data_IF_869133423504
#
_entry.id   IF_869133423504
#
_cell.length_a   1.000
_cell.length_b   1.000
_cell.length_c   1.000
_cell.angle_alpha   90.00
_cell.angle_beta   90.00
_cell.angle_gamma   90.00
#
_symmetry.space_group_name_H-M   'P 1'
#
loop_
_entity.id
_entity.type
_entity.pdbx_description
1 polymer ?
#
# COMPACT_ATOMS: atom_id res chain seq x y z
N UNK A 1 -9.59 -3.52 -3.65
CA UNK A 1 -10.24 -4.76 -2.90
C UNK A 1 -11.57 -5.11 -3.05
N UNK A 2 -12.24 -6.42 -3.10
CA UNK A 2 -13.83 -6.83 -3.71
C UNK A 2 -14.13 -7.18 -2.15
N UNK A 3 -13.70 -7.38 -1.02
CA UNK A 3 -14.36 -7.36 0.57
C UNK A 3 -13.46 -7.90 1.66
N UNK A 4 -14.36 -8.21 2.03
CA UNK A 4 -13.50 -8.86 4.00
C UNK A 4 -12.60 -10.21 3.47
N UNK A 5 -11.36 -10.08 3.48
CA UNK A 5 -10.56 -11.46 3.64
C UNK A 5 -10.29 -11.77 2.31
N UNK A 6 -10.57 -10.63 1.52
CA UNK A 6 -9.86 -10.39 -0.19
C UNK A 6 -8.50 -9.02 0.07
N UNK A 7 -7.62 -9.64 0.28
CA UNK A 7 -6.45 -8.38 -0.11
C UNK A 7 -5.97 -8.27 -1.54
N UNK A 8 -5.91 -7.39 -2.23
CA UNK A 8 -5.50 -7.43 -3.44
C UNK A 8 -4.24 -6.15 -3.42
N UNK A 9 -2.95 -6.20 -4.09
CA UNK A 9 -2.03 -5.70 -4.67
C UNK A 9 -2.77 -4.13 -5.27
N UNK A 10 -2.60 -3.18 -4.82
CA UNK A 10 -3.03 -1.99 -5.01
C UNK A 10 -2.59 -1.67 -6.32
N UNK A 11 -3.46 -1.02 -7.65
CA UNK A 11 -2.76 -0.33 -9.02
C UNK A 11 -2.49 0.63 -8.37
N UNK A 12 -1.12 1.26 -9.27
CA UNK A 12 -0.56 2.76 -8.95
C UNK A 12 0.78 2.42 -9.38
N UNK A 13 1.33 3.74 -10.09
CA UNK A 13 2.82 3.52 -10.21
C UNK A 13 3.38 4.25 -9.47
N UNK A 14 4.32 3.77 -8.94
CA UNK A 14 4.57 4.01 -7.62
C UNK A 14 6.25 5.36 -7.48
N UNK A 15 6.17 6.68 -7.58
CA UNK A 15 6.04 7.82 -7.60
C UNK A 15 7.42 7.93 -6.70
N UNK A 16 7.89 6.52 -6.01
CA UNK A 16 9.59 6.66 -5.88
C UNK A 16 10.71 6.92 -6.30
N UNK A 17 11.34 8.08 -6.00
CA UNK A 17 12.84 8.44 -6.71
C UNK A 17 13.48 8.43 -4.95
N UNK A 18 15.30 7.89 -5.91
CA UNK A 18 16.18 7.82 -5.18
C UNK A 18 16.06 6.40 -4.45
N UNK A 19 16.09 5.33 -4.37
CA UNK A 19 16.25 4.72 -3.42
C UNK A 19 17.13 3.73 -3.34
N UNK A 20 17.76 3.88 -1.75
CA UNK A 20 18.75 3.47 -1.72
C UNK A 20 19.52 1.68 -1.67
N UNK A 21 19.84 1.35 -2.61
CA UNK A 21 20.14 -0.24 -3.11
C UNK A 21 18.71 -1.01 -2.76
N UNK A 22 17.63 -0.65 -3.53
CA UNK A 22 16.24 -0.83 -4.38
C UNK A 22 16.14 -0.53 -5.76
N UNK A 23 15.24 -1.12 -6.49
CA UNK A 23 14.80 -0.74 -8.12
C UNK A 23 13.63 -0.58 -7.81
N UNK A 24 12.75 0.49 -8.13
CA UNK A 24 11.48 0.50 -8.99
C UNK A 24 11.18 -0.53 -9.93
N UNK A 25 11.27 -1.69 -9.61
CA UNK A 25 10.21 -2.58 -10.61
C UNK A 25 8.66 -2.22 -11.23
N UNK A 26 8.55 -1.08 -11.81
CA UNK A 26 6.62 -1.47 -12.11
C UNK A 26 6.08 -0.75 -11.15
N UNK A 27 4.55 -1.13 -11.28
CA UNK A 27 3.73 -0.91 -10.72
C UNK A 27 3.72 -1.30 -8.98
N UNK A 28 3.45 -0.44 -8.06
CA UNK A 28 3.15 -0.62 -6.81
C UNK A 28 4.70 -2.11 -6.51
N UNK A 29 5.88 -1.58 -6.50
CA UNK A 29 6.60 -2.30 -6.11
C UNK A 29 8.45 -1.89 -6.47
N UNK A 30 9.11 -2.02 -5.12
CA UNK A 30 10.19 -1.74 -5.49
C UNK A 30 11.29 -3.23 -4.72
N UNK A 31 12.40 -3.61 -5.49
CA UNK A 31 12.96 -4.83 -4.99
C UNK A 31 14.05 -4.56 -4.47
N UNK A 32 14.83 -4.98 -3.58
CA UNK A 32 16.15 -4.94 -3.23
C UNK A 32 17.33 -5.51 -3.55
N UNK A 33 18.04 -4.75 -3.68
CA UNK A 33 19.30 -5.05 -4.96
C UNK A 33 20.77 -5.22 -4.15
N UNK A 34 20.22 -5.04 -2.71
CA UNK A 34 21.83 -4.86 -1.93
C UNK A 34 22.39 -6.81 -1.75
N UNK A 35 23.07 -6.77 -1.08
CA UNK A 35 24.29 -8.33 -1.26
C UNK A 35 23.62 -9.34 0.11
N UNK A 36 23.12 -8.47 1.22
CA UNK A 36 22.94 -9.24 2.68
C UNK A 36 21.79 -8.46 3.30
N UNK A 37 21.35 -9.82 3.64
CA UNK A 37 20.06 -9.65 4.24
C UNK A 37 20.11 -8.52 5.24
N UNK A 38 19.05 -7.86 5.37
CA UNK A 38 18.90 -6.45 6.27
C UNK A 38 17.21 -6.58 6.77
N UNK A 39 17.15 -5.97 7.78
CA UNK A 39 15.70 -5.57 8.08
C UNK A 39 16.20 -3.27 7.27
N UNK A 40 15.07 -3.15 6.74
CA UNK A 40 14.26 -1.95 6.35
C UNK A 40 12.86 -1.73 7.14
N UNK A 41 13.21 -0.07 7.00
CA UNK A 41 12.21 0.26 7.23
C UNK A 41 11.39 1.05 5.72
N UNK A 42 10.34 0.21 6.17
CA UNK A 42 9.54 0.37 5.17
C UNK A 42 8.30 1.72 5.41
N UNK A 43 8.08 2.54 4.14
CA UNK A 43 7.36 3.19 4.44
C UNK A 43 6.64 3.75 2.87
N UNK A 44 5.11 3.55 3.23
CA UNK A 44 3.89 3.70 1.84
C UNK A 44 2.95 4.80 2.28
N UNK A 45 2.91 5.47 0.83
CA UNK A 45 1.55 6.70 1.77
C UNK A 45 0.76 6.17 0.31
N UNK A 46 -0.37 5.94 0.90
CA UNK A 46 -1.86 5.81 -0.62
C UNK A 46 -2.57 6.86 -0.33
N UNK A 47 -2.86 8.13 -1.21
CA UNK A 47 -3.87 8.62 -1.10
C UNK A 47 -4.87 7.97 -2.17
N UNK A 48 -6.51 7.56 -2.00
CA UNK A 48 -7.62 7.15 -2.62
C UNK A 48 -8.87 7.87 -2.40
N UNK A 49 -9.38 7.79 -3.42
CA UNK A 49 -11.12 7.97 -3.17
C UNK A 49 -11.91 6.81 -3.38
N UNK A 50 -12.78 6.36 -2.08
CA UNK A 50 -13.92 5.59 -2.81
C UNK A 50 -15.24 6.50 -3.25
N UNK A 51 -15.81 4.86 -4.14
CA UNK A 51 -17.15 5.68 -4.61
C UNK A 51 -18.34 5.15 -4.14
N UNK A 52 -17.83 4.57 -2.37
CA UNK A 52 -18.87 5.01 -1.67
C UNK A 52 -18.71 4.91 -0.72
N UNK A 53 -18.96 4.35 0.93
CA UNK A 53 -19.08 4.19 2.23
C UNK A 53 -18.14 2.75 2.31
N UNK A 54 -17.24 2.94 2.53
CA UNK A 54 -15.91 1.76 2.96
C UNK A 54 -14.86 1.53 4.05
N UNK A 55 -14.75 1.07 4.35
CA UNK A 55 -13.49 1.32 5.73
C UNK A 55 -12.11 0.02 4.86
N UNK A 56 -11.35 1.01 3.97
CA UNK A 56 -10.27 0.08 3.85
C UNK A 56 -9.07 -0.52 4.75
N UNK A 57 -8.17 -1.44 4.80
CA UNK A 57 -7.15 -1.79 5.50
C UNK A 57 -5.86 -1.87 4.14
N UNK A 58 -5.11 -1.06 4.53
CA UNK A 58 -3.80 -0.96 3.72
C UNK A 58 -2.65 -2.06 4.72
N UNK A 59 -1.74 -2.44 4.03
CA UNK A 59 -0.55 -3.39 4.17
C UNK A 59 0.69 -3.54 3.75
N UNK A 60 1.45 -3.65 4.11
CA UNK A 60 2.88 -3.65 3.37
C UNK A 60 2.82 -5.41 2.92
N UNK A 61 3.33 -5.77 2.01
CA UNK A 61 3.19 -6.98 1.44
C UNK A 61 4.68 -8.05 1.00
N UNK A 62 5.81 -8.33 1.32
CA UNK A 62 6.32 -9.26 1.15
C UNK A 62 6.26 -10.18 -0.33
N UNK A 63 6.84 -9.94 -0.99
CA UNK A 63 7.17 -11.30 -1.85
C UNK A 63 5.70 -11.87 -2.28
N UNK A 64 4.85 -11.12 -2.55
CA UNK A 64 3.18 -10.96 -2.67
C UNK A 64 2.14 -12.01 -0.86
N UNK A 65 3.26 -11.78 0.11
CA UNK A 65 2.63 -12.21 1.45
C UNK A 65 2.35 -10.41 1.83
N UNK A 66 0.93 -10.77 2.24
CA UNK A 66 0.79 -9.72 3.22
C UNK A 66 1.08 -9.54 4.80
N UNK A 67 1.93 -8.74 5.25
CA UNK A 67 2.53 -8.45 6.49
C UNK A 67 1.59 -7.79 7.26
N UNK A 68 0.73 -8.62 8.25
CA UNK A 68 -0.72 -8.67 8.70
C UNK A 68 -0.06 -7.61 10.33
N UNK A 69 1.14 -7.29 10.77
CA UNK A 69 0.95 -6.26 11.53
C UNK A 69 1.25 -5.05 11.33
N UNK A 70 1.08 -4.62 9.91
CA UNK A 70 1.53 -3.39 9.07
C UNK A 70 0.06 -2.70 8.62
N UNK A 71 -1.17 -2.96 9.50
CA UNK A 71 -2.09 -2.52 8.95
C UNK A 71 -2.30 -1.61 9.57
N UNK A 72 -3.40 -0.33 8.09
CA UNK A 72 -3.53 0.67 8.79
C UNK A 72 -4.79 0.78 8.09
N UNK A 73 -6.12 1.46 9.04
CA UNK A 73 -7.23 1.79 8.36
C UNK A 73 -8.01 2.76 8.01
N UNK A 74 -8.47 3.41 6.66
CA UNK A 74 -9.27 4.36 6.40
C UNK A 74 -10.13 4.18 6.34
N UNK A 75 -11.04 5.44 6.29
CA UNK A 75 -12.38 5.46 5.84
C UNK A 75 -12.76 6.66 4.99
N UNK A 76 -12.89 5.91 3.76
CA UNK A 76 -13.06 7.46 2.78
C UNK A 76 -15.14 7.41 3.00
N UNK A 77 -15.16 8.38 3.49
CA UNK A 77 -16.63 9.23 3.31
C UNK A 77 -17.24 9.61 2.66
N UNK A 78 -18.29 9.06 2.08
CA UNK A 78 -19.42 9.83 1.00
C UNK A 78 -20.54 9.96 1.34
N UNK A 79 -21.11 11.54 1.30
CA UNK A 79 -22.65 11.60 1.65
C UNK A 79 -23.27 12.55 0.95
N UNK A 80 -24.53 13.28 1.18
CA UNK A 80 -24.97 13.77 0.40
C UNK A 80 -24.91 15.37 0.36
N UNK A 81 -23.76 15.72 1.11
CA UNK A 81 -23.21 17.15 1.27
C UNK A 81 -21.95 17.02 0.69
N UNK A 82 -21.46 15.80 0.98
CA UNK A 82 -19.96 15.56 0.47
C UNK A 82 -19.45 14.78 -0.71
N UNK A 83 -18.96 15.50 -1.45
CA UNK A 83 -18.12 14.26 -2.64
C UNK A 83 -17.26 13.60 -2.44
N UNK A 84 -16.81 12.23 -2.35
CA UNK A 84 -15.91 11.45 -2.47
C UNK A 84 -14.54 11.87 -1.62
N UNK A 85 -14.33 12.07 -0.73
CA UNK A 85 -12.91 12.54 -0.06
C UNK A 85 -11.98 12.20 -0.52
N UNK A 86 -10.43 12.50 -1.30
CA UNK A 86 -9.17 11.82 -1.41
C UNK A 86 -8.66 11.89 0.45
N UNK A 87 -8.47 10.34 0.92
CA UNK A 87 -7.77 9.96 2.18
C UNK A 87 -6.54 9.57 1.50
N UNK A 88 -5.44 10.13 2.08
CA UNK A 88 -4.36 10.07 2.21
C UNK A 88 -4.14 8.93 3.67
N UNK A 89 -3.60 7.81 3.16
CA UNK A 89 -3.30 6.54 4.33
C UNK A 89 -1.74 6.39 4.25
N UNK A 90 -0.46 6.85 5.65
CA UNK A 90 0.65 5.97 5.90
C UNK A 90 0.55 4.92 5.56
N UNK A 91 1.49 3.77 5.77
CA UNK A 91 1.30 2.78 6.01
C UNK A 91 3.21 2.32 6.07
N UNK A 92 3.70 1.98 7.29
CA UNK A 92 4.93 1.90 8.07
C UNK A 92 5.37 0.55 8.53
N UNK A 93 6.81 -0.17 8.32
CA UNK A 93 6.72 -1.20 9.05
C UNK A 93 8.31 -1.27 8.86
N UNK A 94 8.57 -2.55 9.57
CA UNK A 94 9.92 -2.96 9.60
C UNK A 94 10.11 -4.34 8.56
N UNK A 95 10.60 -4.79 8.01
CA UNK A 95 10.83 -5.41 7.04
C UNK A 95 12.20 -6.14 6.47
N UNK A 96 12.62 -7.49 7.38
CA UNK A 96 13.96 -8.23 6.56
C UNK A 96 13.55 -8.46 5.23
N UNK A 97 14.73 -8.00 4.31
CA UNK A 97 14.76 -8.34 3.22
C UNK A 97 16.15 -8.86 2.84
N UNK A 98 16.09 -10.21 1.77
CA UNK A 98 17.00 -10.84 0.93
C UNK A 98 17.38 -10.18 -0.61
N UNK A 99 18.32 -10.42 -1.01
CA UNK A 99 18.50 -9.93 -2.40
C UNK A 99 17.18 -10.46 -3.51
N UNK A 100 16.45 -9.76 -3.78
CA UNK A 100 15.82 -9.71 -4.71
C UNK A 100 14.09 -10.05 -4.28
N UNK A 101 13.88 -9.93 -2.95
CA UNK A 101 12.80 -9.94 -2.21
C UNK A 101 12.69 -8.29 -2.73
N UNK A 102 11.31 -8.31 -2.87
CA UNK A 102 10.55 -7.33 -3.26
C UNK A 102 8.95 -6.61 -2.18
N UNK A 103 9.21 -5.83 -2.18
CA UNK A 103 7.23 -4.88 -1.19
C UNK A 103 6.75 -4.59 -2.51
N UNK A 104 5.81 -4.20 -1.77
CA UNK A 104 4.40 -3.80 -2.30
C UNK A 104 3.29 -3.65 -1.44
N UNK A 105 2.35 -2.79 -1.86
CA UNK A 105 1.21 -2.07 -1.21
C UNK A 105 -0.04 -2.76 -1.25
N UNK A 106 -0.78 -3.62 -0.29
CA UNK A 106 -1.53 -4.33 -0.77
C UNK A 106 -3.16 -3.01 0.22
N UNK A 107 -4.29 -3.73 -0.41
CA UNK A 107 -5.64 -2.98 0.38
C UNK A 107 -7.13 -4.30 0.70
N UNK A 108 -7.38 -4.19 1.45
CA UNK A 108 -8.33 -5.14 1.96
C UNK A 108 -9.76 -4.22 2.41
N UNK A 109 -10.88 -4.34 1.80
CA UNK A 109 -12.07 -3.97 2.16
C UNK A 109 -12.54 -4.52 3.61
N UNK A 110 -12.80 -3.76 4.71
CA UNK A 110 -12.76 -4.45 5.87
C UNK A 110 -14.41 -4.39 5.79
N UNK A 111 -15.43 -3.76 5.99
CA UNK A 111 -16.61 -2.94 5.45
C UNK A 111 -17.17 -1.84 4.97
N UNK A 112 -18.40 -2.15 4.35
CA UNK A 112 -18.80 -1.32 3.62
C UNK A 112 -19.00 -1.46 2.38
N UNK A 113 -19.29 -1.08 0.90
CA UNK A 113 -19.77 -0.79 -0.42
C UNK A 113 -18.85 -0.02 -1.52
N UNK A 114 -18.57 -0.40 -2.81
CA UNK A 114 -18.44 0.53 -3.62
C UNK A 114 -17.20 -0.07 -4.09
N UNK A 115 -15.82 1.11 -4.90
CA UNK A 115 -15.00 0.98 -5.47
C UNK A 115 -13.60 1.61 -4.63
N UNK A 116 -12.37 1.28 -4.52
CA UNK A 116 -11.36 2.23 -4.69
C UNK A 116 -10.79 2.38 -5.73
N UNK A 117 -10.61 3.56 -6.01
CA UNK A 117 -9.56 4.44 -7.13
C UNK A 117 -8.57 4.81 -6.16
N UNK A 118 -7.06 4.05 -6.76
CA UNK A 118 -6.09 4.70 -6.33
C UNK A 118 -5.70 6.42 -7.14
N UNK A 119 -5.41 7.52 -6.02
CA UNK A 119 -4.80 8.41 -6.81
C UNK A 119 -3.84 9.05 -6.69
N UNK A 120 -2.75 8.38 -5.65
CA UNK A 120 -1.12 8.44 -5.72
C UNK A 120 -1.15 7.82 -4.52
N UNK A 121 0.11 6.78 -5.09
CA UNK A 121 1.31 6.24 -4.27
C UNK A 121 2.40 6.40 -4.53
N UNK A 122 3.31 6.69 -3.11
CA UNK A 122 4.97 6.19 -2.79
C UNK A 122 5.33 5.49 -2.14
N UNK A 123 6.56 4.73 -2.13
CA UNK A 123 6.48 3.81 -1.63
C UNK A 123 8.54 3.51 -1.12
N UNK A 124 8.56 3.63 0.10
CA UNK A 124 10.27 4.04 -0.08
C UNK A 124 10.47 2.79 1.15
N UNK A 125 11.52 2.47 1.10
CA UNK A 125 12.66 2.23 1.88
C UNK A 125 14.00 2.10 2.29
N UNK A 126 14.52 2.29 3.54
CA UNK A 126 15.73 2.73 4.58
C UNK A 126 16.04 1.96 5.14
#
# INVERSE_FOLDING_TARGET
>A
PTGSGTRKKIAGNTTSNNLFRFTRDGNNKITYRGKKTRYFQVAGSVSYQGSDDMTIILYIAKNNNVILETKVYGRATTGFFTNAGILALPVIGTVEMKTGDFIEIWAERYSGSGNMQTVSLNLIAR
#
